data_IF_942682112511
#
_entry.id   IF_942682112511
#
_cell.length_a   1.000
_cell.length_b   1.000
_cell.length_c   1.000
_cell.angle_alpha   90.00
_cell.angle_beta   90.00
_cell.angle_gamma   90.00
#
_symmetry.space_group_name_H-M   'P 1'
#
loop_
_entity.id
_entity.type
_entity.pdbx_description
1 polymer ?
#
# COMPACT_ATOMS: atom_id res chain seq x y z
N UNK A 1 -28.21 3.61 -11.19
CA UNK A 1 -28.40 3.84 -9.64
C UNK A 1 -28.57 5.50 -9.88
N UNK A 2 -30.18 5.49 -10.01
CA UNK A 2 -30.80 6.72 -9.11
C UNK A 2 -30.53 7.33 -8.06
N UNK A 3 -30.08 6.47 -6.76
CA UNK A 3 -29.60 7.12 -5.91
C UNK A 3 -28.19 8.03 -5.79
N UNK A 4 -27.33 7.27 -6.77
CA UNK A 4 -26.08 7.87 -6.55
C UNK A 4 -25.62 9.25 -8.12
N UNK A 5 -26.19 10.50 -7.16
CA UNK A 5 -26.04 11.31 -8.15
C UNK A 5 -24.65 12.14 -7.87
N UNK A 6 -24.24 12.52 -8.67
CA UNK A 6 -22.92 12.95 -8.55
C UNK A 6 -23.47 14.33 -7.29
N UNK A 7 -22.60 14.23 -6.39
CA UNK A 7 -22.80 15.23 -5.51
C UNK A 7 -23.58 15.03 -4.33
N UNK A 8 -24.43 13.96 -4.64
CA UNK A 8 -25.59 14.12 -3.19
C UNK A 8 -25.06 12.78 -2.23
N UNK A 9 -24.26 12.18 -2.45
CA UNK A 9 -23.13 11.20 -1.53
C UNK A 9 -21.80 11.63 -1.32
N UNK A 10 -21.19 12.31 -0.57
CA UNK A 10 -19.82 12.31 -0.44
C UNK A 10 -19.30 10.64 -0.25
N UNK A 11 -18.12 10.12 -1.27
CA UNK A 11 -17.87 8.97 -0.78
C UNK A 11 -16.33 9.60 -0.02
N UNK A 12 -16.12 8.79 1.28
CA UNK A 12 -14.98 9.15 1.86
C UNK A 12 -13.98 8.12 1.94
N UNK A 13 -12.84 8.31 1.66
CA UNK A 13 -11.89 7.22 1.53
C UNK A 13 -10.85 6.91 2.41
N UNK A 14 -10.22 5.93 2.95
CA UNK A 14 -9.19 5.34 4.67
C UNK A 14 -8.12 5.99 4.14
N UNK A 15 -7.64 5.59 2.55
CA UNK A 15 -6.32 6.15 2.54
C UNK A 15 -6.81 6.69 0.80
N UNK A 16 -5.44 7.42 0.54
CA UNK A 16 -4.98 8.07 -0.43
C UNK A 16 -4.05 8.36 -1.30
N UNK A 17 -3.95 7.27 -2.47
CA UNK A 17 -2.75 6.93 -3.33
C UNK A 17 -2.74 7.81 -4.25
N UNK A 18 -1.68 7.90 -4.92
CA UNK A 18 -0.58 8.32 -5.64
C UNK A 18 -1.03 8.07 -6.89
N UNK A 19 -0.97 8.69 -8.48
CA UNK A 19 -1.20 8.08 -9.32
C UNK A 19 -0.53 7.24 -9.72
N UNK A 20 -0.89 5.74 -9.96
CA UNK A 20 0.12 4.65 -10.25
C UNK A 20 0.17 3.59 -9.46
N UNK A 21 0.05 4.27 -8.21
CA UNK A 21 0.11 3.32 -6.50
C UNK A 21 -1.55 2.21 -6.86
N UNK A 22 -1.04 1.09 -6.58
CA UNK A 22 -2.20 -0.05 -6.96
C UNK A 22 -2.12 0.07 -4.95
N UNK A 23 -3.97 -0.48 -4.64
CA UNK A 23 -4.73 -0.80 -3.97
C UNK A 23 -5.22 -1.92 -3.82
N UNK A 24 -5.02 -3.10 -3.15
CA UNK A 24 -5.17 -4.89 -2.94
C UNK A 24 -6.50 -4.28 -2.15
N UNK A 25 -6.90 -3.47 -0.62
CA UNK A 25 -7.91 -3.12 0.20
C UNK A 25 -7.65 -1.84 -0.06
N UNK A 26 -8.65 -1.21 -0.09
CA UNK A 26 -9.50 0.39 0.76
C UNK A 26 -10.55 0.16 1.20
N UNK A 27 -10.66 1.03 2.26
CA UNK A 27 -12.23 1.17 2.96
C UNK A 27 -12.93 2.71 2.07
N UNK A 28 -13.61 2.58 1.90
CA UNK A 28 -14.67 3.84 1.31
C UNK A 28 -15.82 3.70 2.31
N UNK A 29 -16.55 4.60 3.02
CA UNK A 29 -18.21 4.85 2.96
C UNK A 29 -18.75 6.31 2.44
N UNK A 30 -20.16 5.90 2.47
CA UNK A 30 -21.09 6.48 2.15
C UNK A 30 -22.66 6.72 2.16
N UNK A 31 -23.09 7.23 2.66
CA UNK A 31 -24.80 7.68 2.80
C UNK A 31 -25.81 6.89 2.32
N UNK A 32 -26.61 5.91 2.45
CA UNK A 32 -27.90 5.38 1.74
C UNK A 32 -28.84 5.09 2.40
N UNK A 33 -29.66 5.35 2.05
CA UNK A 33 -31.48 5.45 2.85
C UNK A 33 -31.47 3.71 3.20
N UNK A 34 -31.90 3.72 4.29
CA UNK A 34 -32.09 2.11 5.11
C UNK A 34 -32.88 1.11 4.29
N UNK A 35 -33.68 1.42 3.28
CA UNK A 35 -34.67 0.73 2.46
C UNK A 35 -34.04 0.31 1.15
N UNK A 36 -32.71 1.06 0.94
CA UNK A 36 -31.91 0.38 -0.15
C UNK A 36 -30.89 -0.83 0.67
N UNK A 37 -30.80 -0.43 1.70
CA UNK A 37 -29.93 -1.90 2.20
C UNK A 37 -30.73 -3.04 2.41
N UNK A 38 -31.91 -2.60 3.21
CA UNK A 38 -32.78 -3.58 3.32
C UNK A 38 -33.32 -4.42 2.07
N UNK A 39 -33.25 -3.54 1.15
CA UNK A 39 -33.86 -4.81 -0.31
C UNK A 39 -33.27 -5.48 -0.42
N UNK A 40 -32.22 -5.85 -0.13
CA UNK A 40 -30.69 -6.56 -0.73
C UNK A 40 -29.62 -6.72 0.02
N UNK A 41 -29.30 -5.69 0.75
CA UNK A 41 -28.32 -6.06 1.81
C UNK A 41 -26.68 -5.92 1.54
N UNK A 42 -25.83 -6.52 1.90
CA UNK A 42 -24.40 -6.70 1.37
C UNK A 42 -24.35 -7.08 -0.26
N UNK A 43 -24.99 -7.93 -0.54
CA UNK A 43 -24.90 -9.02 -1.87
C UNK A 43 -25.02 -8.33 -2.57
N UNK A 44 -26.60 -7.15 -2.64
CA UNK A 44 -26.88 -6.69 -3.70
C UNK A 44 -26.33 -5.00 -3.96
N UNK A 45 -25.69 -4.65 -2.33
CA UNK A 45 -24.82 -3.57 -2.87
C UNK A 45 -23.63 -3.72 -3.51
N UNK A 46 -22.72 -4.59 -3.31
CA UNK A 46 -21.49 -5.04 -4.13
C UNK A 46 -22.04 -5.13 -5.73
N UNK A 47 -22.90 -6.30 -5.73
CA UNK A 47 -23.49 -6.24 -6.86
C UNK A 47 -24.01 -4.91 -7.94
N UNK A 48 -24.52 -3.73 -7.35
CA UNK A 48 -24.80 -2.61 -8.02
C UNK A 48 -23.77 -1.99 -8.27
N UNK A 49 -22.74 -1.64 -7.53
CA UNK A 49 -21.00 -0.97 -7.33
C UNK A 49 -20.67 -1.30 -8.33
N UNK A 50 -20.36 -3.14 -8.43
CA UNK A 50 -19.40 -3.35 -9.68
C UNK A 50 -19.99 -3.27 -11.09
N UNK A 51 -21.56 -3.89 -11.11
CA UNK A 51 -21.84 -3.20 -12.29
C UNK A 51 -21.62 -1.98 -12.73
N UNK A 52 -21.20 -0.71 -12.16
CA UNK A 52 -21.14 0.55 -12.02
C UNK A 52 -19.90 1.27 -11.91
N UNK A 53 -19.12 0.10 -12.09
CA UNK A 53 -17.53 0.93 -11.58
C UNK A 53 -16.56 0.22 -12.62
N UNK A 54 -15.66 0.98 -12.78
CA UNK A 54 -15.03 0.22 -14.40
C UNK A 54 -13.94 -1.07 -13.82
N UNK A 55 -13.45 -1.45 -14.89
CA UNK A 55 -12.86 -3.09 -14.35
C UNK A 55 -11.43 -3.51 -14.01
N UNK A 56 -10.77 -2.25 -13.40
CA UNK A 56 -9.94 -2.15 -12.22
C UNK A 56 -10.18 -1.90 -10.96
N UNK A 57 -11.65 -1.69 -10.80
CA UNK A 57 -11.83 -2.05 -9.36
C UNK A 57 -12.77 -2.36 -9.30
N UNK A 58 -12.65 -2.91 -8.05
CA UNK A 58 -13.84 -4.15 -7.32
C UNK A 58 -14.13 -3.90 -5.94
N UNK A 59 -15.50 -3.94 -5.86
CA UNK A 59 -15.95 -4.24 -4.26
C UNK A 59 -16.14 -5.29 -3.73
N UNK A 60 -15.50 -5.97 -2.93
CA UNK A 60 -15.29 -7.50 -2.50
C UNK A 60 -16.08 -7.74 -1.40
N UNK A 61 -16.57 -6.80 -0.10
CA UNK A 61 -17.50 -6.51 0.79
C UNK A 61 -17.89 -5.16 1.02
N UNK A 62 -19.30 -5.28 1.68
CA UNK A 62 -19.95 -3.64 2.59
C UNK A 62 -20.34 -4.31 3.60
N UNK A 63 -20.67 -3.01 4.14
CA UNK A 63 -21.18 -3.78 5.82
C UNK A 63 -22.04 -1.98 5.91
N UNK A 64 -23.01 -2.39 6.99
CA UNK A 64 -23.38 -0.89 7.93
C UNK A 64 -22.42 -0.57 9.17
N UNK A 65 -22.32 0.53 9.02
CA UNK A 65 -21.30 0.75 10.53
C UNK A 65 -22.21 2.17 10.72
N UNK A 66 -21.90 2.42 12.14
CA UNK A 66 -22.31 3.53 12.71
C UNK A 66 -22.28 4.93 12.01
N UNK A 67 -23.25 5.67 12.29
CA UNK A 67 -23.26 6.80 11.77
C UNK A 67 -22.11 7.89 11.92
N UNK A 68 -21.48 7.57 13.16
CA UNK A 68 -20.20 8.37 13.57
C UNK A 68 -19.09 7.59 12.63
N UNK A 69 -18.71 6.66 11.81
CA UNK A 69 -18.17 5.94 10.98
C UNK A 69 -16.93 6.93 10.13
N UNK A 70 -15.86 6.96 10.56
CA UNK A 70 -14.74 7.39 10.09
C UNK A 70 -13.53 6.30 9.23
N UNK A 71 -13.85 6.69 8.06
CA UNK A 71 -13.06 5.45 7.55
C UNK A 71 -11.41 6.18 7.48
N UNK A 72 -11.28 7.52 8.07
CA UNK A 72 -9.59 7.99 8.21
C UNK A 72 -9.01 7.01 9.76
N UNK A 73 -10.35 7.28 10.40
CA UNK A 73 -9.79 6.27 12.14
C UNK A 73 -9.48 4.88 11.81
N UNK A 74 -8.59 4.38 10.76
CA UNK A 74 -8.19 3.09 10.42
C UNK A 74 -6.88 3.23 11.75
N UNK A 75 -6.32 1.94 12.49
CA UNK A 75 -5.23 1.59 13.39
C UNK A 75 -4.15 1.62 12.09
N UNK A 76 -4.29 1.24 11.44
CA UNK A 76 -2.96 1.31 10.64
C UNK A 76 -3.27 0.73 8.90
N UNK A 77 -2.54 1.04 8.18
CA UNK A 77 -2.08 0.78 6.86
C UNK A 77 -0.83 0.14 6.83
N UNK A 78 -1.01 -0.78 5.90
CA UNK A 78 -0.14 -1.55 5.42
C UNK A 78 0.49 -1.56 3.59
N UNK A 79 1.56 -1.40 3.57
CA UNK A 79 2.18 -0.70 2.40
C UNK A 79 3.07 -2.27 1.62
N UNK A 80 3.13 -2.60 0.72
CA UNK A 80 4.19 -3.47 -0.07
C UNK A 80 5.13 -2.10 -0.98
N UNK A 81 6.30 -2.41 -1.22
CA UNK A 81 7.01 -2.05 -2.57
C UNK A 81 8.04 -3.25 -2.83
N UNK A 82 7.74 -3.35 -3.82
CA UNK A 82 8.64 -4.37 -4.87
C UNK A 82 9.80 -3.44 -5.31
N UNK A 83 11.01 -3.78 -4.59
CA UNK A 83 12.41 -3.28 -4.48
C UNK A 83 13.22 -3.99 -6.16
N UNK A 84 12.69 -5.37 -5.67
CA UNK A 84 13.17 -5.86 -6.76
C UNK A 84 13.22 -5.39 -8.47
N UNK A 85 12.02 -4.89 -8.55
CA UNK A 85 11.33 -4.19 -9.80
C UNK A 85 12.33 -2.58 -10.27
N UNK A 86 13.40 -2.30 -9.42
CA UNK A 86 13.89 -0.99 -9.45
C UNK A 86 15.22 -1.36 -10.07
N UNK A 87 14.96 -0.36 -11.74
CA UNK A 87 16.56 -0.64 -12.43
C UNK A 87 17.17 -0.74 -11.73
N UNK A 88 18.80 -1.38 -11.74
CA UNK A 88 19.70 -1.32 -10.54
C UNK A 88 19.77 -1.46 -9.33
N UNK A 89 18.72 -2.16 -8.70
CA UNK A 89 18.61 -3.48 -7.68
C UNK A 89 19.85 -4.05 -7.27
N UNK A 90 20.73 -4.40 -6.67
CA UNK A 90 21.72 -5.40 -6.40
C UNK A 90 21.39 -6.51 -5.48
N UNK A 91 21.52 -7.16 -5.69
CA UNK A 91 21.29 -8.22 -4.44
C UNK A 91 21.65 -8.13 -2.75
N UNK A 92 20.83 -7.21 -1.91
CA UNK A 92 21.16 -7.25 -0.68
C UNK A 92 20.24 -9.18 -0.49
N UNK A 93 21.23 -9.06 0.99
CA UNK A 93 20.99 -10.78 1.81
C UNK A 93 19.56 -9.88 2.81
N UNK A 94 19.07 -10.84 2.78
CA UNK A 94 17.53 -10.39 3.73
C UNK A 94 17.96 -9.44 5.17
N UNK A 95 19.23 -10.20 5.64
CA UNK A 95 19.10 -9.53 7.20
C UNK A 95 19.98 -8.03 7.30
N UNK A 96 21.05 -7.90 5.81
CA UNK A 96 21.03 -6.25 5.10
C UNK A 96 19.87 -5.73 5.47
N UNK A 97 18.74 -5.90 4.13
CA UNK A 97 17.60 -5.50 4.13
C UNK A 97 17.14 -5.74 5.68
N UNK A 98 16.38 -6.06 6.41
CA UNK A 98 15.79 -5.84 7.45
C UNK A 98 16.29 -5.17 8.60
N UNK A 99 18.04 -5.46 8.70
CA UNK A 99 18.57 -4.25 9.61
C UNK A 99 17.90 -2.66 9.03
N UNK A 100 18.45 -2.38 7.32
CA UNK A 100 17.56 -1.34 7.23
C UNK A 100 16.41 -0.89 7.75
N UNK A 101 15.08 -1.86 7.40
CA UNK A 101 13.87 -1.21 7.45
C UNK A 101 13.55 -1.00 8.57
N UNK A 102 14.58 -1.68 10.13
CA UNK A 102 14.72 -1.41 11.52
C UNK A 102 14.97 0.11 12.05
N UNK A 103 14.97 0.69 11.06
CA UNK A 103 15.70 2.49 10.75
C UNK A 103 14.22 3.11 11.02
N UNK A 104 13.31 2.78 10.10
CA UNK A 104 12.75 3.47 10.87
C UNK A 104 11.24 3.16 11.21
N UNK A 105 11.68 2.01 12.01
CA UNK A 105 10.42 1.67 12.98
C UNK A 105 10.59 2.42 14.50
N UNK A 106 9.14 3.14 14.60
CA UNK A 106 8.88 3.79 15.91
C UNK A 106 8.64 4.92 15.45
N UNK A 107 7.82 6.20 16.43
CA UNK A 107 8.14 7.30 15.87
C UNK A 107 9.14 8.99 15.46
N UNK A 108 9.27 8.86 14.70
CA UNK A 108 10.29 9.70 14.03
C UNK A 108 9.34 11.11 13.13
N UNK A 109 10.50 11.93 12.86
CA UNK A 109 9.59 13.18 11.96
C UNK A 109 9.92 12.94 10.45
N UNK A 110 9.59 12.50 9.70
CA UNK A 110 9.83 11.88 8.50
C UNK A 110 9.84 12.89 7.66
N UNK A 111 10.40 14.22 7.66
CA UNK A 111 10.25 15.40 6.39
C UNK A 111 11.34 15.91 5.64
N UNK A 112 12.23 14.71 5.47
CA UNK A 112 13.24 14.19 4.89
C UNK A 112 12.83 12.99 3.85
N UNK A 113 11.85 12.49 4.59
CA UNK A 113 11.64 11.22 3.93
C UNK A 113 9.54 11.57 3.22
N UNK A 114 9.61 12.72 2.98
CA UNK A 114 7.94 12.87 2.47
C UNK A 114 8.68 13.63 1.56
N UNK A 115 7.11 14.73 0.98
CA UNK A 115 6.95 15.97 0.67
C UNK A 115 6.01 16.78 1.43
N UNK A 116 6.77 17.63 2.70
CA UNK A 116 5.83 18.22 3.43
C UNK A 116 4.03 18.86 3.19
N UNK A 117 3.42 19.00 3.54
CA UNK A 117 2.24 19.85 3.54
C UNK A 117 2.49 21.03 4.50
N UNK A 118 1.79 22.32 4.21
CA UNK A 118 1.22 23.36 5.27
C UNK A 118 0.37 22.83 6.21
N UNK A 119 0.64 23.05 7.44
CA UNK A 119 -0.80 22.47 8.06
C UNK A 119 -0.64 21.34 8.73
N UNK A 120 0.14 20.22 8.49
CA UNK A 120 0.59 18.34 8.66
C UNK A 120 1.56 18.72 9.15
N UNK A 121 1.44 17.64 10.07
CA UNK A 121 2.75 17.11 10.92
C UNK A 121 3.22 16.06 10.15
N UNK A 122 4.37 15.91 9.97
CA UNK A 122 5.00 14.74 9.53
C UNK A 122 5.87 13.68 10.30
N UNK A 123 5.55 14.11 11.74
CA UNK A 123 5.99 13.06 12.53
C UNK A 123 5.07 12.15 12.65
N UNK A 124 5.55 10.54 12.69
CA UNK A 124 4.74 9.65 12.20
C UNK A 124 5.20 8.27 13.10
N UNK A 125 4.37 7.16 13.05
CA UNK A 125 4.56 6.08 14.25
C UNK A 125 4.21 5.12 12.88
N UNK A 126 5.96 4.35 12.83
CA UNK A 126 6.01 3.06 11.87
C UNK A 126 6.20 1.98 12.91
N UNK A 127 4.81 0.96 13.15
CA UNK A 127 4.14 -0.36 13.76
C UNK A 127 5.34 -1.19 13.43
N UNK A 128 6.01 -1.35 11.87
CA UNK A 128 6.50 -2.77 11.71
C UNK A 128 7.38 -2.32 10.10
N UNK A 129 8.20 -2.31 9.74
CA UNK A 129 9.19 -2.34 8.71
C UNK A 129 9.63 -3.97 8.50
N UNK A 130 9.98 -4.30 7.12
CA UNK A 130 10.53 -5.81 7.49
C UNK A 130 10.77 -6.23 5.87
N UNK A 131 11.24 -7.17 5.69
CA UNK A 131 11.78 -7.79 4.23
C UNK A 131 10.45 -8.14 4.10
N UNK A 132 10.05 -7.92 2.80
CA UNK A 132 8.92 -8.70 2.11
C UNK A 132 9.64 -9.88 1.13
N UNK A 133 9.37 -11.37 0.92
CA UNK A 133 9.83 -12.46 0.11
C UNK A 133 9.10 -13.03 -0.46
N UNK A 134 9.59 -13.92 -1.44
CA UNK A 134 9.00 -14.87 -1.84
C UNK A 134 8.71 -16.46 -0.91
N UNK A 135 8.19 -17.12 -1.63
CA UNK A 135 7.61 -18.71 -0.69
C UNK A 135 9.08 -19.33 -0.97
N UNK A 136 10.24 -18.80 -1.62
CA UNK A 136 11.31 -19.43 -1.56
C UNK A 136 12.66 -18.42 -1.00
N UNK A 137 12.21 -17.65 -0.18
CA UNK A 137 13.05 -16.85 0.46
C UNK A 137 13.62 -15.83 0.08
N UNK A 138 13.51 -15.56 -1.62
CA UNK A 138 13.99 -14.40 -2.36
C UNK A 138 13.25 -13.20 -1.93
N UNK A 139 14.15 -12.11 -1.71
CA UNK A 139 13.62 -10.89 -1.88
C UNK A 139 12.71 -10.52 -3.10
N UNK A 140 11.34 -9.91 -2.46
CA UNK A 140 10.43 -9.01 -3.88
C UNK A 140 10.98 -7.25 -3.35
N UNK A 141 10.86 -7.14 -2.12
CA UNK A 141 10.71 -6.56 -1.23
C UNK A 141 10.48 -5.90 0.22
N UNK A 142 10.02 -4.79 0.50
CA UNK A 142 9.78 -4.57 1.60
C UNK A 142 8.10 -4.30 2.35
N UNK A 143 7.77 -4.41 3.02
CA UNK A 143 6.83 -4.84 3.76
C UNK A 143 6.64 -3.36 4.90
N UNK A 144 5.40 -2.34 4.74
CA UNK A 144 5.92 -1.20 6.16
C UNK A 144 4.17 -1.15 6.77
N UNK A 145 4.48 -0.94 7.89
CA UNK A 145 2.63 -0.53 8.38
C UNK A 145 3.16 0.69 8.77
N UNK A 146 2.08 1.45 9.44
CA UNK A 146 2.11 2.82 9.98
C UNK A 146 0.68 2.94 10.90
N UNK A 147 0.37 3.83 11.59
CA UNK A 147 -0.89 4.40 11.92
C UNK A 147 -1.48 5.54 11.02
N UNK A 148 -0.37 5.70 9.74
CA UNK A 148 -0.77 6.92 8.91
C UNK A 148 1.09 7.13 8.07
N UNK A 149 0.41 7.71 6.87
CA UNK A 149 2.08 7.91 6.34
C UNK A 149 1.49 9.43 5.79
N UNK A 150 2.54 10.47 5.36
CA UNK A 150 3.05 11.50 4.77
C UNK A 150 3.22 11.46 3.59
N UNK A 151 3.09 12.32 2.45
CA UNK A 151 2.67 12.28 1.46
C UNK A 151 4.05 11.87 0.40
N UNK A 152 4.26 10.95 -0.28
CA UNK A 152 5.42 10.18 -0.38
C UNK A 152 6.35 9.38 -0.15
N UNK A 153 6.01 9.39 1.68
CA UNK A 153 7.06 8.82 2.45
C UNK A 153 7.14 7.11 2.42
N UNK A 154 6.52 5.94 1.58
CA UNK A 154 7.36 4.55 1.64
C UNK A 154 7.89 4.75 -0.17
N UNK A 155 7.72 5.55 -0.53
CA UNK A 155 8.57 5.98 -1.88
C UNK A 155 10.03 6.66 -1.77
N UNK A 156 9.99 7.36 -0.74
CA UNK A 156 11.20 7.74 -0.65
C UNK A 156 11.88 6.87 0.49
N UNK A 157 11.28 5.82 1.06
CA UNK A 157 11.84 5.14 1.76
C UNK A 157 12.39 3.91 0.51
N UNK A 158 11.70 3.65 -0.33
CA UNK A 158 12.38 2.57 -0.63
C UNK A 158 13.67 3.07 -1.60
N UNK A 159 13.30 4.87 -1.66
CA UNK A 159 14.25 5.67 -2.73
C UNK A 159 15.92 5.00 -1.65
N UNK A 160 15.51 5.51 -0.32
CA UNK A 160 16.73 5.19 0.17
C UNK A 160 17.22 3.83 0.40
N UNK A 161 16.42 2.58 0.84
CA UNK A 161 16.75 1.56 0.58
C UNK A 161 17.73 1.19 -0.68
N UNK A 162 17.26 1.51 -1.75
CA UNK A 162 17.78 1.64 -2.80
C UNK A 162 18.97 2.05 -3.27
N UNK A 163 19.29 3.08 -2.40
CA UNK A 163 20.54 3.80 -2.28
C UNK A 163 21.52 3.39 -0.73
N UNK A 164 20.74 2.65 -0.16
CA UNK A 164 21.76 1.80 0.57
C UNK A 164 22.46 0.57 -0.02
N UNK A 165 21.18 -0.39 -0.16
CA UNK A 165 21.89 -1.27 -1.42
C UNK A 165 22.81 -1.00 -2.41
N UNK A 166 22.89 0.26 -3.03
CA UNK A 166 24.05 0.40 -3.83
C UNK A 166 25.64 1.14 -3.71
N UNK A 167 25.23 1.21 -1.73
CA UNK A 167 26.59 2.55 -1.32
C UNK A 167 26.34 3.34 -1.71
N UNK A 168 25.48 4.26 -1.75
CA UNK A 168 25.26 5.91 -2.16
C UNK A 168 24.92 6.58 -0.54
N UNK A 169 24.35 5.67 0.05
CA UNK A 169 24.04 6.34 2.02
C UNK A 169 24.85 5.28 2.55
N UNK A 170 24.74 5.74 3.76
CA UNK A 170 24.97 4.41 5.33
C UNK A 170 23.55 4.77 5.67
N UNK A 171 23.84 4.22 6.49
CA UNK A 171 22.37 3.72 8.06
C UNK A 171 22.38 4.82 8.67
N UNK A 172 23.89 5.42 9.10
CA UNK A 172 24.10 6.81 9.61
C UNK A 172 23.46 7.86 8.97
N UNK A 173 23.45 7.85 7.58
CA UNK A 173 22.93 9.02 6.93
C UNK A 173 21.20 8.67 6.93
N UNK A 174 20.65 7.59 6.57
CA UNK A 174 19.19 7.70 7.43
C UNK A 174 18.71 7.53 8.69
N UNK A 175 19.81 7.36 9.60
CA UNK A 175 19.46 7.84 11.09
C UNK A 175 19.44 9.34 10.87
N UNK A 176 20.10 9.58 10.87
CA UNK A 176 20.51 11.39 11.12
C UNK A 176 19.45 11.83 10.02
N UNK A 177 19.22 11.63 8.97
CA UNK A 177 17.77 12.11 8.87
C UNK A 177 16.84 12.29 9.47
N UNK A 178 16.37 11.30 10.11
CA UNK A 178 15.07 10.90 11.09
C UNK A 178 15.51 11.76 11.87
N UNK A 179 16.61 11.71 13.21
CA UNK A 179 17.12 12.36 14.13
C UNK A 179 17.30 13.81 14.62
N UNK A 180 17.79 14.66 13.00
CA UNK A 180 18.06 15.76 12.71
C UNK A 180 17.50 16.43 11.76
N UNK A 181 15.97 16.43 11.72
CA UNK A 181 14.60 16.56 10.48
C UNK A 181 14.86 18.07 9.73
N UNK A 182 15.56 19.08 10.57
CA UNK A 182 15.73 20.39 10.31
C UNK A 182 17.01 20.02 9.17
N UNK A 183 18.22 19.41 9.09
CA UNK A 183 18.73 19.34 8.37
C UNK A 183 18.83 18.83 6.96
N UNK A 184 17.94 19.45 6.01
CA UNK A 184 17.79 18.78 4.87
C UNK A 184 18.68 18.01 4.28
N UNK A 185 18.01 16.85 3.88
CA UNK A 185 18.71 15.63 3.13
C UNK A 185 17.36 14.42 2.05
N UNK A 186 18.00 14.40 0.34
CA UNK A 186 16.97 14.17 0.08
C UNK A 186 17.64 12.69 -0.78
N UNK A 187 16.85 11.73 -0.09
CA UNK A 187 17.30 10.83 -0.58
C UNK A 187 16.18 10.14 -2.24
N UNK A 188 15.72 10.93 -2.82
CA UNK A 188 15.07 10.96 -3.77
C UNK A 188 13.61 10.34 -3.69
N UNK A 189 13.31 9.68 -4.85
CA UNK A 189 11.64 8.90 -4.60
C UNK A 189 11.52 8.02 -6.03
N UNK A 190 11.30 7.01 -5.25
CA UNK A 190 11.34 5.81 -6.85
C UNK A 190 9.57 5.63 -6.61
N UNK A 191 9.85 4.76 -7.95
CA UNK A 191 8.48 5.23 -8.99
C UNK A 191 7.16 4.48 -8.18
N UNK A 192 5.86 4.82 -8.66
CA UNK A 192 4.68 4.93 -7.81
C UNK A 192 4.27 3.39 -8.20
N UNK A 193 4.35 2.78 -9.47
CA UNK A 193 4.11 1.66 -9.52
C UNK A 193 4.16 0.22 -9.12
N UNK A 194 5.82 0.34 -8.02
CA UNK A 194 5.55 -0.43 -7.47
C UNK A 194 5.49 -0.81 -5.92
N UNK A 195 4.39 0.14 -5.74
CA UNK A 195 4.12 0.28 -4.33
C UNK A 195 2.34 0.17 -4.67
N UNK A 196 2.19 -0.98 -3.40
CA UNK A 196 -0.04 -1.15 -3.34
C UNK A 196 0.15 -1.04 -1.96
N UNK A 197 -0.81 -0.25 -1.34
CA UNK A 197 -1.74 -0.55 -0.95
C UNK A 197 -2.71 -2.09 -0.53
N UNK A 198 -1.78 -2.19 0.93
CA UNK A 198 -2.19 -3.66 0.98
C UNK A 198 -3.19 -3.75 1.83
N UNK A 199 -3.02 -3.30 3.13
CA UNK A 199 -3.88 -3.53 4.02
C UNK A 199 -4.56 -2.26 4.30
N UNK A 200 -5.54 -2.26 5.13
CA UNK A 200 -5.86 -1.32 5.99
C UNK A 200 -7.04 -1.67 7.20
N UNK A 201 -6.26 -1.81 8.39
CA UNK A 201 -6.41 -2.51 9.85
C UNK A 201 -8.11 -1.13 10.29
N UNK A 202 -8.79 -1.51 10.71
CA UNK A 202 -9.89 -0.65 10.78
C UNK A 202 -10.97 -1.13 12.29
N UNK A 203 -10.51 -0.62 13.27
CA UNK A 203 -11.36 -0.71 14.97
C UNK A 203 -12.87 -1.42 14.26
N UNK A 204 -13.63 -0.75 13.64
CA UNK A 204 -14.90 -1.28 13.08
C UNK A 204 -15.30 -2.17 12.09
N UNK A 205 -14.30 -2.89 11.40
CA UNK A 205 -14.20 -3.55 10.60
C UNK A 205 -13.29 -4.73 10.80
N UNK A 206 -13.40 -5.28 11.97
CA UNK A 206 -12.27 -6.46 12.07
C UNK A 206 -12.24 -7.26 11.52
N UNK A 207 -13.55 -8.22 10.93
CA UNK A 207 -13.92 -9.03 10.23
C UNK A 207 -13.68 -8.54 8.60
N UNK A 208 -12.97 -7.56 8.17
CA UNK A 208 -12.50 -7.22 7.03
C UNK A 208 -11.29 -7.48 6.62
N UNK A 209 -10.54 -7.16 7.99
CA UNK A 209 -8.82 -7.41 7.66
C UNK A 209 -8.59 -8.81 7.64
N UNK A 210 -9.93 -9.80 8.60
CA UNK A 210 -9.57 -11.41 8.80
C UNK A 210 -9.44 -11.55 6.80
N UNK A 211 -10.30 -11.61 6.61
CA UNK A 211 -10.73 -11.90 4.92
C UNK A 211 -10.17 -11.53 4.23
N UNK A 212 -9.12 -10.17 4.93
CA UNK A 212 -7.90 -9.21 3.23
C UNK A 212 -6.38 -10.56 3.71
N UNK A 213 -6.46 -10.79 4.95
CA UNK A 213 -5.07 -11.72 5.60
C UNK A 213 -5.35 -13.34 4.73
N UNK A 214 -6.49 -13.51 4.59
CA UNK A 214 -6.23 -14.95 3.60
C UNK A 214 -5.64 -14.13 1.73
N UNK A 215 -4.31 -14.52 2.14
CA UNK A 215 -3.62 -13.75 1.26
C UNK A 215 -3.81 -15.18 0.21
N UNK A 216 -4.03 -14.69 -1.05
CA UNK A 216 -3.69 -15.86 -2.27
C UNK A 216 -2.36 -15.69 -2.56
N UNK A 217 -1.15 -16.83 -2.12
CA UNK A 217 0.39 -16.48 -2.77
C UNK A 217 0.20 -17.17 -4.15
N UNK A 218 0.77 -15.98 -4.80
CA UNK A 218 1.39 -16.49 -6.61
C UNK A 218 2.84 -16.60 -6.41
N UNK A 219 3.68 -17.65 -6.81
CA UNK A 219 4.68 -17.78 -7.42
C UNK A 219 4.92 -16.52 -8.41
N UNK A 220 6.20 -15.41 -7.49
CA UNK A 220 6.30 -14.27 -8.60
C UNK A 220 7.78 -14.81 -9.34
N UNK A 221 7.93 -14.19 -10.60
CA UNK A 221 9.54 -13.97 -10.55
C UNK A 221 10.25 -13.83 -9.60
N UNK A 222 11.28 -14.02 -9.30
CA UNK A 222 12.13 -13.90 -8.19
C UNK A 222 13.35 -12.98 -8.62
N UNK A 223 13.98 -13.30 -9.49
CA UNK A 223 15.33 -12.71 -9.85
C UNK A 223 14.86 -11.87 -11.25
N UNK A 224 15.48 -10.29 -11.22
CA UNK A 224 15.34 -9.18 -12.40
C UNK A 224 16.69 -10.01 -13.00
N UNK A 225 17.05 -9.73 -14.11
CA UNK A 225 18.04 -9.27 -14.93
C UNK A 225 18.73 -7.69 -14.42
N UNK A 226 20.32 -7.59 -14.68
CA UNK A 226 21.28 -6.61 -13.67
C UNK A 226 20.25 -5.46 -14.40
N UNK A 227 20.75 -5.17 -15.60
CA UNK A 227 20.28 -3.65 -16.40
C UNK A 227 19.96 -4.03 -18.09
N UNK A 228 19.24 -3.10 -18.25
CA UNK A 228 18.82 -2.70 -20.25
C UNK A 228 17.65 -3.45 -20.65
N UNK A 229 17.64 -4.00 -21.64
CA UNK A 229 16.36 -4.55 -22.40
C UNK A 229 15.76 -5.70 -21.89
N UNK A 230 16.51 -6.73 -21.14
CA UNK A 230 16.56 -7.93 -20.72
C UNK A 230 15.52 -7.57 -19.29
N UNK A 231 16.34 -6.12 -18.38
CA UNK A 231 15.54 -5.96 -17.56
C UNK A 231 13.94 -5.02 -17.70
N UNK A 232 14.00 -4.57 -18.78
CA UNK A 232 12.69 -3.94 -19.18
C UNK A 232 11.63 -4.75 -19.44
N UNK A 233 11.82 -5.86 -19.98
CA UNK A 233 11.34 -7.24 -20.73
C UNK A 233 10.75 -7.93 -19.19
N UNK A 234 11.85 -8.25 -18.52
CA UNK A 234 11.02 -8.82 -17.00
C UNK A 234 10.33 -7.72 -15.93
N UNK A 235 10.21 -6.50 -16.34
CA UNK A 235 9.73 -5.79 -15.33
C UNK A 235 8.04 -5.13 -15.84
N UNK A 236 7.99 -5.59 -17.19
CA UNK A 236 6.99 -5.51 -18.11
C UNK A 236 6.19 -6.88 -17.51
N UNK A 237 7.04 -7.94 -17.24
CA UNK A 237 6.23 -9.62 -16.79
C UNK A 237 5.76 -9.21 -15.46
N UNK A 238 6.70 -8.83 -14.76
CA UNK A 238 6.35 -8.96 -13.23
C UNK A 238 5.27 -7.49 -12.92
N UNK A 239 5.26 -6.40 -13.59
CA UNK A 239 4.23 -5.92 -13.42
C UNK A 239 2.65 -6.88 -13.85
N UNK A 240 2.72 -7.36 -14.85
CA UNK A 240 1.23 -8.18 -15.52
C UNK A 240 1.48 -9.51 -14.31
N UNK A 241 1.96 -9.64 -13.34
CA UNK A 241 2.34 -10.54 -12.25
C UNK A 241 1.82 -9.64 -10.94
N UNK A 242 2.07 -8.31 -11.05
CA UNK A 242 1.44 -7.95 -9.61
C UNK A 242 -0.32 -7.58 -10.13
N UNK A 243 -0.52 -6.96 -11.25
CA UNK A 243 -1.68 -6.93 -11.15
C UNK A 243 -2.86 -8.18 -11.66
N UNK A 244 -2.20 -9.28 -12.10
CA UNK A 244 -2.51 -10.79 -11.86
C UNK A 244 -2.73 -10.70 -9.89
N UNK A 245 -1.91 -10.90 -9.23
CA UNK A 245 -1.93 -11.09 -7.76
C UNK A 245 -3.19 -10.64 -7.17
N UNK A 246 -3.79 -9.04 -7.79
CA UNK A 246 -4.76 -8.32 -7.81
C UNK A 246 -5.75 -8.45 -7.96
N UNK A 247 -6.11 -9.34 -9.05
CA UNK A 247 -7.14 -10.10 -9.48
C UNK A 247 -7.50 -11.01 -8.86
N UNK A 248 -6.91 -12.18 -8.67
CA UNK A 248 -6.80 -13.20 -7.93
C UNK A 248 -7.12 -12.98 -6.72
N UNK A 249 -6.55 -12.24 -6.22
CA UNK A 249 -7.16 -12.03 -4.44
C UNK A 249 -8.61 -11.19 -4.73
N UNK A 250 -8.97 -10.54 -5.43
CA UNK A 250 -10.30 -10.09 -5.77
C UNK A 250 -11.50 -11.47 -6.11
N UNK A 251 -10.97 -12.14 -7.03
CA UNK A 251 -11.38 -13.07 -7.49
C UNK A 251 -12.00 -14.24 -6.08
N UNK A 252 -10.69 -14.56 -5.50
CA UNK A 252 -11.08 -15.29 -4.29
C UNK A 252 -12.03 -14.89 -3.80
N UNK A 253 -11.90 -13.78 -3.03
CA UNK A 253 -12.77 -12.69 -2.59
C UNK A 253 -14.42 -13.03 -3.30
N UNK A 254 -14.51 -12.75 -4.69
CA UNK A 254 -15.79 -13.17 -5.40
C UNK A 254 -16.30 -14.08 -5.26
N UNK A 255 -15.63 -15.66 -5.30
CA UNK A 255 -16.05 -16.52 -5.07
C UNK A 255 -16.46 -17.63 -3.87
N UNK A 256 -16.09 -16.72 -3.25
CA UNK A 256 -16.48 -17.63 -1.72
C UNK A 256 -17.21 -17.34 -1.35
N UNK A 257 -18.66 -16.73 -2.31
CA UNK A 257 -20.01 -16.34 -2.15
C UNK A 257 -21.19 -17.67 -2.18
#
# INVERSE_FOLDING_TARGET
LNWAKRGTHPVTLSSRTDGGVDARMNIASFDISPEIWESGGERAMITALNDQLPTDIRVWAAQQVALDFQTRNASSRTYLYRLQALEGWPNATVEELDSWCKVFIGEHDFRNFCRPQEGRTTIKRVLRCEPWLDTSGNILGFSIEAEGFVWNQVRRIASALLGLARNRWTIEDLKSALTSPDVPADFGRSSPEWLTLWLIDHPSTPHLVEKAKDAFELPLMAEPPATGRAFRLWASKARGEQDQLHQSAWLAHLSAR
#
